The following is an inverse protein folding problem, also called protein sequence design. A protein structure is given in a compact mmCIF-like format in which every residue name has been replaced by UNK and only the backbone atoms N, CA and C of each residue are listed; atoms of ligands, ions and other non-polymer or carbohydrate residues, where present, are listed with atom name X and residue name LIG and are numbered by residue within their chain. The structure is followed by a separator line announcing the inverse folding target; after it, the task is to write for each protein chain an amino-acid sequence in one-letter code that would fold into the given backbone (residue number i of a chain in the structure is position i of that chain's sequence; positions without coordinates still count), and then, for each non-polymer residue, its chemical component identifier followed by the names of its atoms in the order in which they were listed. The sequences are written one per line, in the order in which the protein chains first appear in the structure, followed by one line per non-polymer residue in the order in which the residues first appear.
data_IF_530425521328
#
_entry.id   IF_530425521328
#
_cell.length_a   1.000
_cell.length_b   1.000
_cell.length_c   1.000
_cell.angle_alpha   90.00
_cell.angle_beta   90.00
_cell.angle_gamma   90.00
#
_symmetry.space_group_name_H-M   'P 1'
#
loop_
_entity.id
_entity.type
_entity.pdbx_description
1 polymer ?
#
# COMPACT_ATOMS: atom_id res chain seq x y z
N UNK A 1 -13.40 63.03 -30.79
CA UNK A 1 -14.04 62.58 -32.42
C UNK A 1 -14.54 61.10 -32.31
N UNK A 2 -15.74 60.62 -32.48
CA UNK A 2 -16.84 59.75 -32.68
C UNK A 2 -15.99 58.14 -32.59
N UNK A 3 -17.09 57.39 -31.45
CA UNK A 3 -17.82 56.88 -31.26
C UNK A 3 -18.66 55.90 -32.54
N UNK A 4 -18.52 54.97 -32.12
CA UNK A 4 -19.99 53.98 -33.14
C UNK A 4 -20.00 52.75 -31.90
N UNK A 5 -20.83 52.79 -31.40
CA UNK A 5 -21.42 50.85 -31.10
C UNK A 5 -22.34 51.08 -32.36
N UNK A 6 -22.37 49.46 -32.66
CA UNK A 6 -23.28 48.56 -33.08
C UNK A 6 -24.50 48.11 -32.28
N UNK A 7 -25.86 48.35 -32.67
CA UNK A 7 -27.12 47.85 -32.45
C UNK A 7 -27.62 46.36 -31.98
N UNK A 8 -28.29 46.17 -31.40
CA UNK A 8 -28.97 44.74 -31.36
C UNK A 8 -30.10 44.90 -31.77
N UNK A 9 -30.94 44.66 -32.70
CA UNK A 9 -31.98 44.45 -32.65
C UNK A 9 -32.61 42.77 -32.72
N UNK A 10 -33.42 42.85 -31.75
CA UNK A 10 -34.49 41.93 -31.29
C UNK A 10 -35.54 41.42 -32.13
N UNK A 11 -35.50 39.84 -32.36
CA UNK A 11 -36.23 39.04 -32.80
C UNK A 11 -36.91 38.17 -31.69
N UNK A 12 -38.20 38.51 -31.55
CA UNK A 12 -38.74 37.61 -30.77
C UNK A 12 -39.41 36.67 -32.03
N UNK A 13 -39.54 34.94 -31.42
CA UNK A 13 -40.44 34.13 -32.29
C UNK A 13 -39.38 32.67 -32.49
N UNK A 14 -40.00 31.49 -31.51
CA UNK A 14 -39.73 30.10 -32.03
C UNK A 14 -38.72 30.07 -30.42
N UNK A 15 -39.73 29.91 -29.50
CA UNK A 15 -38.67 29.25 -28.44
C UNK A 15 -39.75 28.53 -27.19
N UNK A 16 -40.51 27.15 -27.90
CA UNK A 16 -41.63 26.65 -26.68
C UNK A 16 -41.60 25.10 -27.20
N UNK A 17 -41.08 24.48 -28.98
CA UNK A 17 -40.83 23.19 -28.39
C UNK A 17 -39.77 22.52 -28.77
N UNK A 18 -38.52 23.07 -28.44
CA UNK A 18 -36.86 22.50 -28.20
C UNK A 18 -37.40 21.83 -26.59
N UNK A 19 -37.88 22.37 -25.51
CA UNK A 19 -37.61 22.08 -24.28
C UNK A 19 -38.33 20.86 -23.59
N UNK A 20 -39.31 20.18 -24.48
CA UNK A 20 -39.90 18.73 -24.10
C UNK A 20 -39.11 17.79 -24.48
N UNK A 21 -38.41 17.68 -25.33
CA UNK A 21 -37.35 17.25 -26.34
C UNK A 21 -36.54 16.65 -25.58
N UNK A 22 -35.45 18.15 -24.83
CA UNK A 22 -34.46 17.82 -24.11
C UNK A 22 -34.59 17.69 -22.69
N UNK A 23 -35.87 17.64 -21.92
CA UNK A 23 -35.70 17.26 -20.76
C UNK A 23 -36.22 15.61 -20.56
N UNK A 24 -36.67 15.11 -21.83
CA UNK A 24 -37.02 13.55 -21.62
C UNK A 24 -35.97 12.82 -22.06
N UNK A 25 -34.93 13.56 -22.79
CA UNK A 25 -33.39 12.70 -22.83
C UNK A 25 -32.29 13.48 -22.23
N UNK A 26 -32.21 14.20 -21.58
CA UNK A 26 -32.11 14.26 -19.88
C UNK A 26 -32.22 13.46 -19.00
N UNK A 27 -33.99 13.09 -18.49
CA UNK A 27 -34.36 12.21 -18.08
C UNK A 27 -33.84 10.61 -18.51
N UNK A 28 -33.96 10.42 -19.87
CA UNK A 28 -33.33 8.88 -20.38
C UNK A 28 -31.85 8.88 -20.04
N UNK A 29 -30.83 9.88 -20.27
CA UNK A 29 -29.53 9.71 -19.63
C UNK A 29 -29.27 9.98 -17.91
N UNK A 30 -30.63 10.10 -17.30
CA UNK A 30 -30.33 10.25 -15.92
C UNK A 30 -30.53 8.80 -15.24
N UNK A 31 -31.35 8.06 -15.94
CA UNK A 31 -31.89 7.16 -15.92
C UNK A 31 -30.86 5.66 -16.35
N UNK A 32 -30.31 6.26 -17.85
CA UNK A 32 -29.00 5.46 -17.98
C UNK A 32 -27.49 5.44 -17.45
N UNK A 33 -27.57 6.45 -16.34
CA UNK A 33 -26.61 6.93 -15.49
C UNK A 33 -27.00 6.13 -14.43
N UNK A 34 -28.37 6.18 -13.87
CA UNK A 34 -28.44 5.13 -12.42
C UNK A 34 -28.62 3.60 -12.64
N UNK A 35 -28.85 2.88 -14.16
CA UNK A 35 -28.36 2.00 -14.62
C UNK A 35 -26.95 1.42 -14.80
N UNK A 36 -26.03 2.26 -14.62
CA UNK A 36 -24.53 2.08 -14.41
C UNK A 36 -23.92 2.63 -12.65
N UNK A 37 -24.80 2.33 -12.17
CA UNK A 37 -24.36 2.08 -11.07
C UNK A 37 -23.58 0.67 -10.56
N UNK A 38 -22.05 0.62 -10.57
CA UNK A 38 -21.56 -0.17 -11.14
C UNK A 38 -22.32 -1.07 -9.46
N UNK A 39 -22.30 -2.33 -9.68
CA UNK A 39 -22.53 -3.43 -8.85
C UNK A 39 -21.81 -3.65 -7.77
N UNK A 40 -22.07 -3.02 -6.49
CA UNK A 40 -20.92 -2.83 -5.54
C UNK A 40 -20.95 -4.49 -5.45
N UNK A 41 -19.29 -5.16 -5.47
CA UNK A 41 -20.07 -6.83 -5.56
C UNK A 41 -20.12 -6.65 -4.15
N UNK A 42 -21.54 -7.85 -4.16
CA UNK A 42 -22.09 -7.89 -2.95
C UNK A 42 -21.23 -8.60 -1.93
N UNK A 43 -21.08 -8.79 -0.89
CA UNK A 43 -19.37 -9.27 0.12
C UNK A 43 -20.40 -9.89 0.74
N UNK A 44 -20.03 -11.32 0.37
CA UNK A 44 -20.82 -12.54 1.14
C UNK A 44 -20.24 -12.55 2.59
N UNK A 45 -20.77 -12.45 3.51
CA UNK A 45 -20.93 -12.50 4.54
C UNK A 45 -21.56 -13.82 5.44
N UNK A 46 -22.01 -14.74 4.05
CA UNK A 46 -22.44 -16.22 4.73
C UNK A 46 -21.49 -16.79 5.80
N UNK A 47 -20.42 -16.96 5.40
CA UNK A 47 -19.11 -17.32 6.09
C UNK A 47 -19.52 -17.25 7.73
N UNK A 48 -19.87 -18.04 8.49
CA UNK A 48 -19.50 -17.57 9.92
C UNK A 48 -18.49 -17.99 10.64
N UNK A 49 -17.81 -17.16 10.99
CA UNK A 49 -16.31 -16.92 11.78
C UNK A 49 -15.99 -16.96 12.87
N UNK A 50 -15.78 -17.55 13.71
CA UNK A 50 -15.37 -17.40 15.20
C UNK A 50 -14.41 -16.33 15.43
N UNK A 51 -14.43 -15.69 16.12
CA UNK A 51 -12.85 -14.46 16.58
C UNK A 51 -11.95 -15.00 16.56
N UNK A 52 -11.03 -14.99 15.86
CA UNK A 52 -9.88 -15.21 15.70
C UNK A 52 -9.60 -16.69 14.52
N UNK A 53 -10.58 -17.23 13.99
CA UNK A 53 -10.26 -18.25 13.25
C UNK A 53 -10.24 -18.20 11.45
N UNK A 54 -9.04 -19.17 11.44
CA UNK A 54 -8.79 -18.36 9.70
C UNK A 54 -9.93 -19.14 9.11
N UNK A 55 -10.60 -18.74 7.63
CA UNK A 55 -11.04 -19.80 6.40
C UNK A 55 -10.48 -20.51 5.93
N UNK A 56 -10.52 -22.02 6.23
CA UNK A 56 -10.10 -23.22 5.26
C UNK A 56 -10.73 -22.60 4.07
N UNK A 57 -9.53 -22.83 3.07
CA UNK A 57 -9.50 -22.59 1.68
C UNK A 57 -8.94 -24.31 0.67
N UNK A 58 -9.52 -24.72 -0.04
CA UNK A 58 -9.40 -25.77 -1.00
C UNK A 58 -9.11 -25.22 -1.87
N UNK A 59 -8.23 -25.62 -2.76
CA UNK A 59 -7.74 -25.36 -4.22
C UNK A 59 -7.68 -26.21 -5.09
N UNK A 60 -8.72 -26.76 -6.33
CA UNK A 60 -8.50 -27.44 -6.91
C UNK A 60 -8.45 -27.03 -8.53
N UNK A 61 -8.70 -28.07 -9.36
CA UNK A 61 -8.56 -27.76 -10.59
C UNK A 61 -7.56 -26.68 -11.38
N UNK A 62 -6.18 -26.17 -10.70
CA UNK A 62 -5.22 -25.67 -11.32
C UNK A 62 -4.46 -26.23 -12.49
N UNK A 63 -5.67 -26.40 -13.72
CA UNK A 63 -5.40 -27.47 -14.61
C UNK A 63 -4.58 -26.34 -16.22
N UNK A 64 -3.55 -27.27 -16.27
CA UNK A 64 -2.94 -26.11 -17.30
C UNK A 64 -3.42 -26.34 -19.08
N UNK A 65 -4.44 -25.59 -19.09
CA UNK A 65 -4.48 -25.68 -20.99
C UNK A 65 -3.51 -24.72 -21.78
N UNK A 66 -2.66 -23.95 -21.40
CA UNK A 66 -1.67 -23.38 -22.02
C UNK A 66 -0.76 -24.41 -22.63
N UNK A 67 -0.84 -24.62 -24.03
CA UNK A 67 -0.38 -25.28 -24.98
C UNK A 67 0.89 -24.56 -25.73
N UNK A 68 2.20 -24.97 -25.58
CA UNK A 68 3.19 -24.36 -25.90
C UNK A 68 3.96 -23.50 -25.58
N UNK A 69 3.95 -23.71 -24.23
CA UNK A 69 5.12 -23.29 -22.74
C UNK A 69 6.07 -24.37 -22.38
N UNK A 70 6.76 -25.21 -23.13
CA UNK A 70 7.81 -26.01 -22.51
C UNK A 70 9.17 -25.42 -21.73
N UNK A 71 8.12 -25.69 -20.47
CA UNK A 71 9.84 -25.23 -19.53
C UNK A 71 9.21 -24.50 -18.32
N UNK A 72 8.03 -23.55 -18.46
CA UNK A 72 7.45 -22.89 -17.44
C UNK A 72 6.64 -23.52 -16.48
N UNK A 73 6.51 -23.58 -15.20
CA UNK A 73 5.59 -24.00 -14.12
C UNK A 73 4.61 -22.92 -14.28
N UNK A 74 3.95 -22.43 -14.94
CA UNK A 74 2.52 -21.27 -14.27
C UNK A 74 1.85 -21.65 -13.35
N UNK A 75 1.42 -23.01 -13.59
CA UNK A 75 -0.15 -23.02 -12.22
C UNK A 75 1.37 -23.32 -11.23
N UNK A 76 2.43 -23.59 -10.98
CA UNK A 76 3.07 -23.96 -9.64
C UNK A 76 3.74 -22.07 -9.19
N UNK A 77 3.89 -21.39 -10.18
CA UNK A 77 3.89 -20.27 -9.69
C UNK A 77 2.34 -19.35 -9.48
N UNK A 78 1.56 -19.76 -9.61
CA UNK A 78 0.45 -18.96 -9.83
C UNK A 78 -0.47 -19.57 -8.37
N UNK A 79 0.00 -20.93 -7.83
CA UNK A 79 -0.05 -21.42 -6.64
C UNK A 79 0.97 -20.82 -5.48
N UNK A 80 2.20 -20.70 -5.42
CA UNK A 80 2.74 -20.18 -4.65
C UNK A 80 2.83 -18.77 -4.61
N UNK A 81 2.24 -17.78 -5.40
CA UNK A 81 1.74 -16.66 -5.32
C UNK A 81 0.26 -16.33 -4.73
N UNK A 82 -0.39 -17.36 -4.87
CA UNK A 82 -1.80 -17.67 -4.00
C UNK A 82 -1.72 -17.77 -2.67
N UNK A 83 -0.76 -18.74 -2.14
CA UNK A 83 -0.30 -19.19 -0.86
C UNK A 83 0.07 -17.95 -0.24
N UNK A 84 1.30 -17.38 -1.36
CA UNK A 84 2.20 -16.31 -0.27
C UNK A 84 1.13 -15.25 0.52
N UNK A 85 -0.30 -14.70 -0.81
CA UNK A 85 -0.55 -14.07 -0.48
C UNK A 85 -1.93 -14.52 0.48
N UNK A 86 -2.51 -15.67 0.09
CA UNK A 86 -3.25 -16.46 1.25
C UNK A 86 -2.87 -16.09 2.92
N UNK A 87 -1.26 -16.46 3.15
CA UNK A 87 -0.65 -16.30 4.20
C UNK A 87 -0.76 -14.70 5.18
N UNK A 88 -0.33 -13.62 3.84
CA UNK A 88 -0.18 -12.17 4.43
C UNK A 88 -1.97 -11.91 4.50
N UNK A 89 -2.97 -12.47 3.97
CA UNK A 89 -4.30 -11.79 4.30
C UNK A 89 -4.42 -12.31 6.36
N UNK A 90 -3.75 -12.87 6.24
CA UNK A 90 -4.30 -13.23 8.14
C UNK A 90 -5.26 -14.54 8.24
N UNK A 91 -6.30 -13.92 7.40
CA UNK A 91 -7.97 -14.40 7.34
C UNK A 91 -8.28 -15.64 6.95
N UNK A 92 -6.99 -16.76 6.20
CA UNK A 92 -7.92 -17.51 4.86
C UNK A 92 -6.07 -18.42 5.16
N UNK A 93 -6.76 -19.62 5.26
CA UNK A 93 -5.90 -20.77 5.67
C UNK A 93 -5.49 -21.44 4.24
N UNK A 94 -4.95 -22.05 3.66
CA UNK A 94 -4.78 -22.87 2.43
C UNK A 94 -4.53 -24.24 2.76
N UNK A 95 -5.62 -25.17 2.34
CA UNK A 95 -5.17 -26.36 2.54
C UNK A 95 -4.33 -27.18 1.63
N UNK A 96 -3.60 -28.38 2.39
CA UNK A 96 -2.22 -28.98 1.44
C UNK A 96 -3.29 -29.65 0.43
N UNK A 97 -3.29 -29.62 -0.61
CA UNK A 97 -3.56 -30.68 -1.97
C UNK A 97 -3.60 -32.38 -1.84
N UNK A 98 -2.53 -32.44 -0.94
CA UNK A 98 -2.19 -33.46 -0.47
C UNK A 98 -2.95 -34.40 0.32
N UNK A 99 -3.40 -33.99 1.37
CA UNK A 99 -5.07 -33.29 2.76
C UNK A 99 -5.99 -34.35 1.42
N UNK A 100 -6.42 -33.63 0.62
CA UNK A 100 -7.84 -34.17 0.13
C UNK A 100 -8.38 -35.33 -0.32
N UNK A 101 -9.41 -35.86 0.22
CA UNK A 101 -9.90 -37.24 0.15
C UNK A 101 -10.17 -37.41 -1.79
N UNK A 102 -9.70 -36.65 -2.50
CA UNK A 102 -9.32 -36.65 -3.82
C UNK A 102 -8.10 -36.26 -4.51
N UNK A 103 -7.80 -36.53 -5.52
CA UNK A 103 -6.65 -35.68 -6.68
C UNK A 103 -7.51 -34.16 -7.36
N UNK A 104 -7.09 -33.11 -6.61
CA UNK A 104 -7.25 -32.09 -7.11
C UNK A 104 -7.14 -31.40 -8.16
N UNK A 105 -6.31 -32.53 -8.82
CA UNK A 105 -6.20 -31.88 -10.57
C UNK A 105 -7.04 -32.45 -11.20
N UNK A 106 -7.70 -33.02 -11.00
CA UNK A 106 -8.78 -34.19 -11.44
C UNK A 106 -10.34 -33.50 -11.55
N UNK A 107 -10.23 -32.50 -10.66
CA UNK A 107 -11.72 -31.59 -10.95
C UNK A 107 -11.85 -30.75 -12.25
N UNK A 108 -12.53 -31.06 -13.06
CA UNK A 108 -12.86 -30.56 -14.27
C UNK A 108 -14.15 -29.00 -13.91
N UNK A 109 -13.44 -27.96 -15.32
CA UNK A 109 -15.01 -27.51 -15.08
C UNK A 109 -16.08 -27.80 -15.53
N UNK A 110 -16.94 -26.72 -14.56
CA UNK A 110 -18.47 -27.36 -14.97
C UNK A 110 -18.71 -28.49 -13.80
N UNK A 111 -17.35 -29.13 -13.31
CA UNK A 111 -17.88 -30.25 -12.49
C UNK A 111 -17.58 -30.04 -10.92
N UNK A 112 -17.20 -28.77 -10.48
CA UNK A 112 -17.00 -28.63 -9.47
C UNK A 112 -17.31 -29.02 -8.05
N UNK A 113 -19.10 -28.77 -8.24
CA UNK A 113 -19.86 -29.07 -7.38
C UNK A 113 -19.98 -30.56 -6.78
N UNK A 114 -19.54 -31.49 -7.58
CA UNK A 114 -19.96 -32.96 -7.24
C UNK A 114 -18.85 -33.14 -5.97
N UNK A 115 -17.55 -32.10 -6.11
CA UNK A 115 -16.56 -32.34 -5.05
C UNK A 115 -17.32 -32.06 -3.50
N UNK A 116 -17.57 -30.78 -3.19
CA UNK A 116 -18.24 -30.18 -2.17
C UNK A 116 -18.84 -30.84 -1.41
N UNK A 117 -19.79 -32.13 -1.43
CA UNK A 117 -19.68 -33.30 -0.65
C UNK A 117 -18.47 -33.88 0.32
N UNK A 118 -17.69 -33.79 -0.43
CA UNK A 118 -16.53 -34.41 0.44
C UNK A 118 -15.78 -33.29 1.31
N UNK A 119 -15.50 -32.27 0.94
CA UNK A 119 -14.73 -31.21 1.64
C UNK A 119 -15.46 -30.47 2.80
N UNK A 120 -16.59 -30.70 2.64
CA UNK A 120 -17.50 -30.56 4.24
C UNK A 120 -17.00 -31.42 5.30
N UNK A 121 -16.60 -32.31 5.37
CA UNK A 121 -16.37 -33.00 6.62
C UNK A 121 -15.00 -32.70 6.81
N UNK A 122 -14.33 -32.12 5.85
CA UNK A 122 -12.79 -31.90 6.41
C UNK A 122 -13.04 -30.72 6.92
N UNK A 123 -13.72 -29.59 7.45
CA UNK A 123 -13.63 -28.34 8.43
C UNK A 123 -13.65 -27.39 7.02
N UNK A 124 -13.42 -27.61 6.12
CA UNK A 124 -12.98 -26.46 4.72
C UNK A 124 -14.46 -26.08 4.50
N UNK A 125 -14.31 -24.53 4.43
CA UNK A 125 -15.44 -23.21 4.18
C UNK A 125 -15.61 -23.08 3.01
N UNK A 126 -14.30 -23.01 2.39
CA UNK A 126 -14.30 -22.48 0.66
C UNK A 126 -13.91 -23.24 0.15
N UNK A 127 -13.73 -23.58 -1.36
CA UNK A 127 -12.89 -24.01 -2.67
C UNK A 127 -12.95 -23.21 -3.82
N UNK A 128 -12.18 -23.22 -3.99
CA UNK A 128 -11.13 -22.21 -4.81
C UNK A 128 -11.04 -23.18 -6.10
N UNK A 129 -11.64 -23.00 -7.59
CA UNK A 129 -11.18 -23.78 -8.32
C UNK A 129 -10.80 -22.92 -9.70
N UNK A 130 -9.56 -22.92 -9.92
CA UNK A 130 -8.77 -21.67 -10.98
C UNK A 130 -8.12 -22.65 -12.32
N UNK A 131 -8.66 -21.77 -13.49
CA UNK A 131 -8.38 -23.07 -14.94
C UNK A 131 -7.23 -21.59 -15.23
N UNK A 132 -6.03 -21.97 -15.95
CA UNK A 132 -5.22 -21.06 -16.63
C UNK A 132 -5.38 -21.49 -17.87
N UNK A 133 -5.77 -20.37 -19.14
CA UNK A 133 -5.85 -20.76 -20.59
C UNK A 133 -5.07 -19.96 -21.16
N UNK A 134 -5.20 -19.51 -22.71
CA UNK A 134 -3.88 -18.55 -23.38
C UNK A 134 -4.84 -18.68 -23.99
N UNK A 135 -5.11 -17.38 -24.38
CA UNK A 135 -5.92 -16.94 -25.70
C UNK A 135 -5.25 -15.77 -26.61
N UNK A 136 -4.59 -15.89 -27.79
CA UNK A 136 -3.42 -15.13 -28.72
C UNK A 136 -2.06 -15.23 -27.47
N UNK A 137 -1.60 -13.89 -27.11
CA UNK A 137 -0.82 -13.49 -26.65
C UNK A 137 -0.98 -12.95 -25.36
N UNK A 138 -2.34 -13.52 -24.48
CA UNK A 138 -2.66 -13.03 -23.02
C UNK A 138 -2.91 -14.57 -22.61
N UNK A 139 -2.72 -14.40 -21.21
CA UNK A 139 -3.21 -15.55 -20.30
C UNK A 139 -4.38 -15.13 -19.47
N UNK A 140 -5.17 -16.01 -19.41
CA UNK A 140 -6.44 -15.48 -18.87
C UNK A 140 -6.58 -16.80 -17.54
N UNK A 141 -7.07 -16.42 -16.44
CA UNK A 141 -6.65 -16.94 -15.38
C UNK A 141 -8.61 -17.13 -14.67
N UNK A 142 -8.90 -17.69 -15.03
CA UNK A 142 -10.87 -18.31 -14.81
C UNK A 142 -10.72 -18.59 -13.42
N UNK A 143 -11.41 -18.33 -12.77
CA UNK A 143 -11.34 -17.92 -11.32
C UNK A 143 -13.15 -18.34 -10.70
N UNK A 144 -13.27 -19.28 -10.03
CA UNK A 144 -14.77 -19.79 -9.31
C UNK A 144 -14.60 -19.82 -8.01
N UNK A 145 -14.70 -19.34 -7.00
CA UNK A 145 -14.94 -19.50 -5.30
C UNK A 145 -16.26 -20.17 -5.24
N UNK A 146 -16.21 -21.34 -4.21
CA UNK A 146 -17.66 -21.89 -3.65
C UNK A 146 -17.70 -21.68 -2.29
N UNK A 147 -18.79 -21.31 -1.85
CA UNK A 147 -18.67 -21.73 -0.38
C UNK A 147 -19.33 -23.57 -0.39
N UNK A 148 -18.53 -24.17 0.83
CA UNK A 148 -18.67 -25.76 0.57
C UNK A 148 -20.00 -25.91 1.51
N UNK A 149 -20.58 -25.30 2.28
CA UNK A 149 -21.94 -25.74 3.38
C UNK A 149 -23.06 -25.38 2.37
N UNK A 150 -23.01 -24.13 1.87
CA UNK A 150 -24.53 -23.98 0.99
C UNK A 150 -24.21 -24.69 -0.53
N UNK A 151 -23.00 -24.62 -0.73
CA UNK A 151 -22.53 -25.79 -2.11
C UNK A 151 -23.41 -24.63 -3.27
N UNK A 152 -22.68 -23.41 -3.00
CA UNK A 152 -23.01 -22.47 -4.06
C UNK A 152 -21.74 -21.80 -4.54
N UNK A 153 -22.05 -21.68 -6.17
CA UNK A 153 -20.57 -20.63 -6.37
C UNK A 153 -21.13 -19.54 -5.89
N UNK A 154 -20.32 -18.59 -5.31
CA UNK A 154 -20.17 -17.29 -4.74
C UNK A 154 -19.58 -16.22 -5.26
N UNK A 155 -17.84 -17.10 -6.31
CA UNK A 155 -17.44 -15.95 -7.26
C UNK A 155 -17.09 -16.20 -8.18
N UNK A 156 -17.61 -15.50 -9.75
CA UNK A 156 -16.70 -15.88 -10.30
C UNK A 156 -15.95 -14.87 -11.73
N UNK A 157 -14.44 -14.97 -12.03
CA UNK A 157 -14.35 -14.16 -12.11
C UNK A 157 -12.86 -14.35 -13.10
N UNK A 158 -12.71 -13.65 -14.14
CA UNK A 158 -11.80 -14.09 -15.04
C UNK A 158 -10.79 -12.83 -15.51
N UNK A 159 -9.02 -12.80 -15.09
CA UNK A 159 -8.35 -12.24 -14.74
C UNK A 159 -7.24 -12.52 -15.79
N UNK A 160 -7.30 -10.84 -17.12
CA UNK A 160 -6.54 -11.34 -18.14
C UNK A 160 -5.05 -10.29 -18.13
N UNK A 161 -3.78 -11.16 -18.57
CA UNK A 161 -2.52 -10.18 -18.13
C UNK A 161 -1.83 -11.03 -19.57
N UNK A 162 -0.69 -10.06 -19.76
CA UNK A 162 0.59 -10.49 -20.63
C UNK A 162 1.09 -11.74 -19.93
N UNK A 163 2.00 -12.52 -21.06
CA UNK A 163 2.52 -13.90 -20.34
C UNK A 163 3.79 -13.34 -19.22
N UNK A 164 3.95 -12.28 -18.58
CA UNK A 164 4.85 -11.42 -17.64
C UNK A 164 3.75 -11.20 -16.24
N UNK A 165 2.51 -10.75 -16.72
CA UNK A 165 1.50 -10.67 -16.05
C UNK A 165 0.81 -11.23 -14.63
N UNK A 166 1.49 -12.61 -14.82
CA UNK A 166 0.52 -13.75 -14.04
C UNK A 166 0.38 -13.56 -12.61
N UNK A 167 1.51 -13.11 -11.99
CA UNK A 167 1.73 -12.84 -10.91
C UNK A 167 0.41 -11.42 -10.37
N UNK A 168 -0.16 -10.89 -11.15
CA UNK A 168 -0.50 -9.16 -10.76
C UNK A 168 -1.80 -10.04 -10.92
N UNK A 169 -2.27 -10.35 -11.89
CA UNK A 169 -3.33 -11.36 -11.71
C UNK A 169 -3.72 -12.20 -10.84
N UNK A 170 -2.73 -13.28 -10.83
CA UNK A 170 -3.17 -13.80 -9.11
C UNK A 170 -3.39 -12.48 -7.80
N UNK A 171 -2.74 -11.63 -7.87
CA UNK A 171 -2.44 -10.82 -6.42
C UNK A 171 -4.18 -9.82 -6.72
N UNK A 172 -4.16 -9.58 -8.24
CA UNK A 172 -6.34 -9.56 -8.47
C UNK A 172 -7.05 -10.70 -7.44
N UNK A 173 -6.96 -11.52 -7.97
CA UNK A 173 -7.63 -12.41 -7.70
C UNK A 173 -8.17 -12.76 -5.98
N UNK A 174 -6.45 -12.63 -5.38
CA UNK A 174 -6.64 -12.79 -4.05
C UNK A 174 -7.32 -11.97 -3.13
N UNK A 175 -6.82 -10.60 -3.49
CA UNK A 175 -7.50 -10.02 -3.26
C UNK A 175 -9.23 -9.49 -3.21
N UNK A 176 -9.27 -9.84 -4.19
CA UNK A 176 -10.94 -10.21 -4.68
C UNK A 176 -11.23 -11.38 -3.86
N UNK A 177 -11.18 -12.40 -3.18
CA UNK A 177 -11.34 -13.21 -2.59
C UNK A 177 -11.59 -12.70 -1.34
N UNK A 178 -9.99 -11.95 -0.54
CA UNK A 178 -10.82 -11.60 0.42
C UNK A 178 -11.51 -10.36 0.85
N UNK A 179 -12.21 -9.73 0.24
CA UNK A 179 -12.92 -8.61 0.03
C UNK A 179 -14.76 -9.39 0.12
N UNK A 180 -14.42 -10.97 -0.73
CA UNK A 180 -15.69 -11.22 -1.20
C UNK A 180 -15.95 -11.55 0.08
N UNK A 181 -14.91 -12.54 1.12
CA UNK A 181 -15.10 -13.19 2.65
C UNK A 181 -15.58 -12.26 3.74
N UNK A 182 -14.20 -10.88 3.43
CA UNK A 182 -14.12 -10.02 4.77
C UNK A 182 -14.80 -8.66 4.80
N UNK A 183 -15.60 -8.50 3.62
CA UNK A 183 -15.73 -7.31 3.39
C UNK A 183 -14.36 -5.84 3.34
N UNK A 184 -13.38 -6.83 3.61
CA UNK A 184 -12.46 -5.72 3.80
C UNK A 184 -11.50 -5.70 2.67
N UNK A 185 -10.97 -4.61 1.82
CA UNK A 185 -9.88 -4.78 0.48
C UNK A 185 -8.58 -5.15 1.32
N UNK A 186 -8.38 -6.58 0.20
CA UNK A 186 -6.69 -6.89 0.34
C UNK A 186 -5.44 -5.56 0.32
N UNK A 187 -4.35 -6.42 0.22
CA UNK A 187 -3.13 -5.70 0.53
C UNK A 187 -1.93 -6.17 -0.65
N UNK A 188 -2.53 -7.35 -1.15
CA UNK A 188 -1.91 -8.29 -2.03
C UNK A 188 -1.39 -7.43 -3.58
N UNK A 189 -2.09 -7.01 -3.71
CA UNK A 189 -1.58 -5.75 -5.01
C UNK A 189 -0.58 -4.39 -4.67
N UNK A 190 -0.83 -3.93 -3.25
CA UNK A 190 0.21 -3.33 -2.85
C UNK A 190 1.77 -3.43 -2.93
N UNK A 191 2.68 -2.13 -3.26
CA UNK A 191 3.97 -2.28 -3.19
C UNK A 191 4.60 -1.35 -2.12
N UNK A 192 6.10 -2.37 -2.20
CA UNK A 192 7.02 -1.54 -1.32
C UNK A 192 7.96 -0.23 -1.77
N UNK A 193 8.31 0.88 -1.54
CA UNK A 193 8.85 2.03 -2.43
C UNK A 193 10.67 1.77 -1.43
N UNK A 194 11.42 1.52 -1.82
CA UNK A 194 12.83 1.40 -0.90
C UNK A 194 14.02 2.01 -1.44
N UNK A 195 14.82 2.39 -0.80
CA UNK A 195 16.30 2.68 -1.08
C UNK A 195 17.40 1.61 -1.17
N UNK A 196 17.93 1.35 -2.77
CA UNK A 196 18.85 0.50 -2.50
C UNK A 196 20.29 0.49 -2.59
N UNK A 197 21.38 0.21 -3.07
CA UNK A 197 22.55 0.16 -3.37
C UNK A 197 23.11 -0.75 -4.36
N UNK A 198 22.12 -1.34 -5.02
CA UNK A 198 22.26 -2.20 -5.77
C UNK A 198 22.92 -2.12 -7.68
N UNK A 199 22.73 -0.76 -7.61
CA UNK A 199 23.17 -0.48 -8.96
C UNK A 199 24.48 0.28 -8.36
N UNK A 200 24.91 0.51 -7.25
CA UNK A 200 26.54 0.91 -6.98
C UNK A 200 25.82 2.66 -6.16
N UNK A 201 25.23 3.05 -6.94
CA UNK A 201 24.70 4.21 -5.95
C UNK A 201 23.18 3.73 -4.97
N UNK A 202 22.89 5.03 -3.95
CA UNK A 202 21.52 4.81 -3.36
C UNK A 202 20.78 5.51 -4.07
N UNK A 203 19.87 4.00 -4.80
CA UNK A 203 18.36 4.64 -5.71
C UNK A 203 17.22 4.30 -5.04
N UNK A 204 16.09 4.44 -5.82
CA UNK A 204 14.88 4.63 -5.37
C UNK A 204 14.22 3.22 -6.16
N UNK A 205 13.53 2.32 -5.52
CA UNK A 205 13.25 0.79 -6.44
C UNK A 205 12.05 0.69 -5.70
N UNK A 206 11.36 -0.11 -6.36
CA UNK A 206 9.81 -0.44 -5.73
C UNK A 206 9.77 -1.69 -5.72
N UNK A 207 9.46 -3.45 -5.02
CA UNK A 207 9.43 -4.66 -5.44
C UNK A 207 7.49 -4.69 -4.91
N UNK A 208 6.66 -5.88 -5.44
CA UNK A 208 5.93 -6.81 -4.84
C UNK A 208 6.23 -7.01 -3.17
N UNK A 209 4.79 -7.52 -2.67
CA UNK A 209 5.03 -8.03 -1.75
C UNK A 209 5.85 -9.39 -1.45
N UNK A 210 5.98 -9.84 -2.42
CA UNK A 210 6.32 -11.07 -2.48
C UNK A 210 7.89 -11.00 -2.08
N UNK A 211 8.59 -9.77 -2.48
CA UNK A 211 9.90 -9.67 -2.89
C UNK A 211 10.43 -9.51 -4.43
N UNK A 212 9.52 -10.03 -5.40
CA UNK A 212 9.36 -10.15 -6.71
C UNK A 212 9.35 -8.78 -7.55
N UNK A 213 9.37 -9.13 -8.59
CA UNK A 213 9.50 -7.81 -9.54
C UNK A 213 10.11 -6.47 -8.90
N UNK A 214 11.25 -6.73 -8.42
CA UNK A 214 12.09 -5.48 -8.26
C UNK A 214 12.50 -4.33 -9.64
N UNK A 215 12.01 -3.02 -9.72
CA UNK A 215 11.96 -2.09 -10.30
C UNK A 215 13.10 -1.26 -9.89
N UNK A 216 13.88 -0.70 -10.25
CA UNK A 216 14.74 0.75 -10.30
C UNK A 216 13.99 1.91 -10.70
N UNK A 217 13.20 3.05 -9.65
CA UNK A 217 12.92 4.22 -10.26
C UNK A 217 13.80 5.02 -10.16
N UNK A 218 14.70 5.14 -9.81
CA UNK A 218 15.82 6.04 -10.06
C UNK A 218 17.14 5.99 -10.86
N UNK A 219 17.60 6.73 -11.58
CA UNK A 219 18.91 6.17 -12.22
C UNK A 219 19.72 7.62 -12.67
N UNK A 220 20.10 8.32 -11.58
CA UNK A 220 21.16 9.73 -11.58
C UNK A 220 22.49 9.30 -10.91
N UNK A 221 22.66 8.32 -10.29
CA UNK A 221 23.95 8.21 -9.68
C UNK A 221 24.37 8.96 -8.46
N UNK A 222 23.15 9.34 -8.01
CA UNK A 222 23.32 10.10 -6.78
C UNK A 222 22.60 9.59 -5.27
N UNK A 223 22.58 10.07 -4.30
CA UNK A 223 21.70 9.54 -3.04
C UNK A 223 20.46 10.17 -3.51
N UNK A 224 19.57 8.97 -3.20
CA UNK A 224 17.96 9.16 -2.98
C UNK A 224 17.32 8.15 -2.01
N UNK A 225 16.81 9.10 -1.64
CA UNK A 225 16.64 8.20 -0.15
C UNK A 225 14.98 9.03 0.61
N UNK A 226 14.46 8.00 1.78
CA UNK A 226 13.13 8.38 2.09
C UNK A 226 12.47 8.46 1.05
N UNK A 227 11.60 7.23 -0.04
CA UNK A 227 10.61 7.67 -0.33
C UNK A 227 9.64 7.94 0.31
N UNK A 228 8.32 8.17 0.25
CA UNK A 228 6.97 8.19 0.51
C UNK A 228 6.21 8.55 -0.26
N UNK A 229 5.05 7.49 -0.35
CA UNK A 229 3.95 7.00 -1.61
C UNK A 229 3.14 8.45 -1.09
N UNK A 230 2.29 8.98 -1.93
CA UNK A 230 1.08 9.78 -2.07
C UNK A 230 -0.04 9.43 -1.58
N UNK A 231 -0.81 9.15 -1.21
CA UNK A 231 -2.31 8.50 -0.68
C UNK A 231 -2.83 8.18 -1.42
N UNK A 232 -2.70 8.62 -3.03
CA UNK A 232 -3.16 8.30 -4.43
C UNK A 232 -2.81 7.31 -4.86
N UNK A 233 -1.58 6.47 -4.50
CA UNK A 233 -0.53 5.79 -4.72
C UNK A 233 0.37 6.00 -6.39
N UNK A 234 -0.16 6.96 -6.87
CA UNK A 234 0.59 7.75 -8.17
C UNK A 234 2.23 8.41 -7.76
N UNK A 235 1.96 9.08 -7.25
CA UNK A 235 3.59 9.63 -6.65
C UNK A 235 4.30 8.89 -5.61
N UNK A 236 5.64 9.20 -6.03
CA UNK A 236 6.41 8.72 -4.73
C UNK A 236 7.42 10.23 -4.29
N UNK A 237 7.22 10.89 -3.38
CA UNK A 237 8.32 12.05 -2.93
C UNK A 237 9.24 11.40 -2.44
N UNK A 238 10.58 11.77 -2.46
CA UNK A 238 12.09 11.41 -2.14
C UNK A 238 13.02 12.77 -2.28
N UNK A 239 13.98 12.53 -1.18
CA UNK A 239 14.99 13.09 -1.08
C UNK A 239 16.10 12.94 -1.79
N UNK A 240 16.77 13.91 -3.19
CA UNK A 240 17.76 13.50 -3.94
C UNK A 240 18.97 14.68 -3.89
N UNK A 241 20.34 14.23 -3.73
CA UNK A 241 21.21 15.09 -3.76
C UNK A 241 22.11 15.37 -5.28
N UNK A 242 20.95 14.77 -6.30
CA UNK A 242 21.62 14.83 -7.81
C UNK A 242 22.23 16.14 -8.09
N UNK A 243 21.35 17.36 -7.55
CA UNK A 243 21.97 19.02 -7.90
C UNK A 243 22.90 19.73 -6.52
N UNK A 244 23.33 18.61 -5.69
CA UNK A 244 24.57 18.75 -4.71
C UNK A 244 23.88 18.95 -3.48
N UNK A 245 22.86 19.54 -3.81
CA UNK A 245 21.79 20.24 -2.23
C UNK A 245 20.99 18.62 -1.72
N UNK A 246 20.65 18.36 -0.96
CA UNK A 246 19.21 17.57 -0.75
C UNK A 246 18.03 18.28 -0.61
N UNK A 247 17.82 18.35 -2.26
CA UNK A 247 16.40 18.73 -2.62
C UNK A 247 15.00 17.45 -2.16
N UNK A 248 14.02 18.27 -2.72
CA UNK A 248 13.04 17.54 -2.53
C UNK A 248 11.99 17.59 -4.25
N UNK A 249 11.80 16.00 -4.49
CA UNK A 249 11.50 15.46 -5.52
C UNK A 249 9.87 14.79 -5.41
N UNK A 250 9.46 15.07 -6.72
CA UNK A 250 8.42 14.12 -6.85
C UNK A 250 8.70 13.39 -8.09
N UNK A 251 8.00 11.96 -8.15
CA UNK A 251 8.05 10.65 -9.30
C UNK A 251 6.79 10.41 -9.53
N UNK A 252 6.24 10.69 -10.75
CA UNK A 252 5.08 9.85 -10.80
C UNK A 252 5.73 8.50 -11.82
N UNK A 253 5.01 7.79 -10.71
CA UNK A 253 5.17 6.42 -11.10
C UNK A 253 4.68 5.68 -12.28
N UNK A 254 3.82 6.29 -12.58
CA UNK A 254 3.19 5.44 -14.29
C UNK A 254 3.60 6.02 -15.25
N UNK A 255 4.28 6.98 -15.46
CA UNK A 255 4.81 7.87 -16.20
C UNK A 255 6.56 7.51 -16.13
N UNK A 256 7.16 7.83 -14.80
CA UNK A 256 8.41 7.87 -14.51
C UNK A 256 8.68 9.67 -14.43
N UNK A 257 8.19 10.27 -14.99
CA UNK A 257 8.55 11.79 -15.23
C UNK A 257 8.74 12.13 -13.44
N UNK A 258 9.82 13.00 -13.03
CA UNK A 258 10.69 14.04 -12.12
C UNK A 258 10.10 15.30 -11.94
N UNK A 259 9.43 15.58 -11.10
CA UNK A 259 9.84 17.15 -10.63
C UNK A 259 10.17 17.58 -9.34
N UNK A 260 11.09 18.45 -9.34
CA UNK A 260 11.62 19.69 -8.30
C UNK A 260 10.59 20.18 -7.44
N UNK A 261 10.38 20.04 -6.53
CA UNK A 261 9.06 20.72 -5.67
C UNK A 261 9.49 21.28 -4.93
N UNK A 262 10.78 21.13 -3.90
CA UNK A 262 11.32 21.96 -3.19
C UNK A 262 13.23 22.23 -3.38
N UNK A 263 13.81 23.15 -3.07
CA UNK A 263 14.97 23.24 -2.97
C UNK A 263 15.43 24.57 -2.39
N UNK A 264 15.15 24.69 -1.41
CA UNK A 264 15.62 26.14 -0.91
C UNK A 264 16.70 25.87 0.26
N UNK A 265 17.15 26.76 0.41
CA UNK A 265 18.57 26.56 1.29
C UNK A 265 18.52 25.43 2.55
N UNK A 266 19.99 24.94 2.57
CA UNK A 266 19.84 23.98 3.48
C UNK A 266 18.86 22.88 3.24
N UNK A 267 18.76 22.01 4.34
CA UNK A 267 17.82 20.60 3.91
C UNK A 267 16.39 20.90 3.68
N UNK A 268 16.33 20.13 2.36
CA UNK A 268 14.81 19.83 1.98
C UNK A 268 14.48 18.52 2.51
N UNK A 269 14.28 17.63 3.51
CA UNK A 269 14.37 16.47 4.13
C UNK A 269 12.93 15.65 4.93
N UNK A 270 13.29 14.85 4.75
CA UNK A 270 11.38 14.13 5.46
C UNK A 270 10.23 14.18 5.20
N UNK A 271 9.42 14.27 3.75
CA UNK A 271 8.36 14.46 3.14
C UNK A 271 7.68 13.13 4.14
N UNK A 272 6.40 13.87 4.54
CA UNK A 272 5.27 13.17 4.65
C UNK A 272 3.66 13.91 4.19
N UNK A 273 3.15 12.77 3.57
CA UNK A 273 2.13 13.25 2.95
C UNK A 273 0.63 13.44 3.78
N UNK A 274 -0.22 14.48 3.84
CA UNK A 274 -1.49 14.82 4.48
C UNK A 274 -2.51 13.00 4.10
N UNK A 275 -3.29 12.79 4.89
CA UNK A 275 -3.96 11.89 4.08
C UNK A 275 -4.97 12.04 2.98
N UNK A 276 -5.05 13.44 3.01
CA UNK A 276 -6.06 13.81 1.66
C UNK A 276 -5.28 14.07 0.41
N UNK A 277 -3.74 14.25 0.67
CA UNK A 277 -2.66 14.59 -0.58
C UNK A 277 -2.80 15.84 -0.66
N UNK A 278 -3.56 16.83 0.09
CA UNK A 278 -3.09 18.39 0.14
C UNK A 278 -2.34 19.18 0.44
N UNK A 279 -1.75 18.09 1.45
CA UNK A 279 -0.44 18.87 2.03
C UNK A 279 0.72 17.51 2.10
N UNK A 280 1.75 18.54 1.95
CA UNK A 280 3.49 17.27 2.69
C UNK A 280 3.72 18.42 3.61
N UNK A 281 3.94 17.58 4.62
CA UNK A 281 4.63 18.13 6.02
C UNK A 281 6.23 17.58 5.26
N UNK A 282 7.25 18.47 5.99
CA UNK A 282 8.28 18.40 5.70
C UNK A 282 9.44 19.02 6.53
N UNK A 283 10.77 18.84 6.81
CA UNK A 283 11.96 19.59 7.33
C UNK A 283 13.11 20.16 6.56
N UNK A 284 12.65 21.63 6.91
CA UNK A 284 13.64 22.20 6.46
C UNK A 284 14.32 23.23 7.38
N UNK A 285 16.12 24.11 6.84
CA UNK A 285 17.06 24.69 7.42
C UNK A 285 17.14 25.85 7.10
N UNK A 286 16.23 26.38 5.73
CA UNK A 286 16.52 27.80 5.59
C UNK A 286 16.22 29.05 6.46
N UNK A 287 15.49 28.98 7.84
CA UNK A 287 16.11 29.93 8.52
C UNK A 287 17.36 29.39 9.21
N UNK A 288 18.19 28.52 9.41
CA UNK A 288 19.27 27.95 10.05
C UNK A 288 18.92 27.13 11.25
N UNK A 289 18.24 26.49 11.87
CA UNK A 289 17.59 25.62 12.25
C UNK A 289 16.57 24.77 11.71
N UNK A 290 16.69 23.48 11.79
CA UNK A 290 15.70 22.56 10.98
C UNK A 290 14.37 22.47 11.94
N UNK A 291 13.21 23.02 11.07
CA UNK A 291 11.93 23.60 11.46
C UNK A 291 10.83 22.65 10.71
N UNK A 292 9.94 22.23 11.52
CA UNK A 292 9.27 21.61 10.32
C UNK A 292 7.89 22.63 9.73
N UNK A 293 7.59 22.36 7.92
CA UNK A 293 6.39 23.07 7.44
C UNK A 293 5.96 22.57 6.81
N UNK A 294 4.44 23.21 6.43
CA UNK A 294 3.79 22.27 5.14
C UNK A 294 3.83 23.16 3.97
N UNK A 295 3.54 22.18 2.72
CA UNK A 295 3.63 22.55 1.54
C UNK A 295 2.88 22.24 0.52
N UNK A 296 2.27 22.78 -0.35
CA UNK A 296 1.24 21.86 -1.27
C UNK A 296 2.17 20.81 -2.23
N UNK A 297 2.13 19.92 -2.61
CA UNK A 297 2.31 18.90 -3.66
C UNK A 297 3.01 19.35 -4.47
N UNK A 298 2.69 20.59 -5.30
CA UNK A 298 3.06 21.11 -6.42
C UNK A 298 4.54 22.33 -5.79
N UNK A 299 4.54 22.38 -4.88
CA UNK A 299 5.67 23.09 -4.51
C UNK A 299 5.38 24.68 -3.88
N UNK A 300 3.84 24.67 -3.98
CA UNK A 300 3.33 26.10 -3.24
C UNK A 300 3.11 26.36 -1.75
N UNK A 301 2.70 27.40 -1.24
CA UNK A 301 2.15 27.72 -0.49
C UNK A 301 3.25 26.84 1.09
N UNK A 302 3.94 27.38 1.70
CA UNK A 302 4.58 26.92 2.40
C UNK A 302 4.43 27.95 3.69
N UNK A 303 4.20 26.90 4.69
CA UNK A 303 3.37 27.13 6.03
C UNK A 303 4.80 26.97 7.17
N UNK A 304 5.63 27.52 8.05
CA UNK A 304 6.47 26.88 9.17
C UNK A 304 5.11 26.49 10.45
N UNK A 305 5.51 25.58 10.93
CA UNK A 305 4.42 24.90 11.84
C UNK A 305 5.43 24.45 13.09
N UNK A 306 6.61 24.76 12.85
CA UNK A 306 7.45 24.98 14.13
C UNK A 306 8.44 26.06 14.21
N UNK A 307 8.35 26.56 15.57
CA UNK A 307 9.69 27.36 15.62
C UNK A 307 10.76 27.39 17.00
N UNK A 308 12.08 27.26 16.54
CA UNK A 308 12.79 26.91 17.75
C UNK A 308 14.20 26.81 17.34
N UNK A 309 14.75 26.71 18.60
CA UNK A 309 16.07 26.46 17.85
C UNK A 309 16.52 24.74 18.28
N UNK A 310 15.77 24.37 18.36
CA UNK A 310 15.80 22.35 18.37
C UNK A 310 16.03 22.05 17.16
N UNK A 311 15.92 20.47 17.12
CA UNK A 311 15.85 19.67 15.52
C UNK A 311 14.41 19.67 15.85
N UNK A 312 13.57 18.99 14.38
CA UNK A 312 12.36 19.11 14.39
C UNK A 312 12.37 18.24 13.02
N UNK A 313 12.22 17.00 12.89
CA UNK A 313 12.33 16.31 11.78
C UNK A 313 11.46 15.00 11.54
N UNK A 314 11.14 14.04 10.41
CA UNK A 314 10.42 13.03 10.51
C UNK A 314 9.21 12.99 10.77
N UNK A 315 8.04 14.05 10.11
CA UNK A 315 6.92 14.04 10.38
C UNK A 315 6.34 13.08 9.98
N UNK A 316 5.17 12.71 10.29
CA UNK A 316 4.17 11.74 9.99
C UNK A 316 3.01 11.72 10.89
N UNK A 317 1.48 12.11 9.84
CA UNK A 317 0.23 12.47 9.82
C UNK A 317 -0.40 11.39 10.20
N UNK A 318 -1.35 11.83 11.64
CA UNK A 318 -2.71 10.81 12.20
C UNK A 318 -3.35 10.63 10.35
N UNK A 319 -4.13 9.32 10.88
CA UNK A 319 -4.88 9.24 9.58
C UNK A 319 -6.58 9.57 9.42
N UNK A 320 -6.77 10.57 10.53
CA UNK A 320 -7.41 11.54 10.36
C UNK A 320 -6.82 13.37 10.04
N UNK A 321 -5.67 13.18 9.43
CA UNK A 321 -5.19 14.40 9.22
C UNK A 321 -4.92 15.57 10.22
N UNK A 322 -5.67 15.17 11.29
CA UNK A 322 -5.61 16.26 12.92
C UNK A 322 -4.61 16.59 13.29
N UNK A 323 -3.23 15.36 13.38
CA UNK A 323 -2.10 15.51 14.03
C UNK A 323 -0.86 15.03 13.28
N UNK A 324 0.27 15.48 13.90
CA UNK A 324 1.32 15.38 13.30
C UNK A 324 2.15 14.64 14.90
N UNK A 325 2.65 13.29 14.19
CA UNK A 325 3.96 13.19 15.32
C UNK A 325 5.17 13.44 14.18
N UNK A 326 6.54 13.79 15.27
CA UNK A 326 7.52 13.83 14.77
C UNK A 326 8.76 13.89 15.47
N UNK A 327 9.78 13.99 15.46
CA UNK A 327 11.13 14.00 16.40
C UNK A 327 11.70 15.27 17.04
N UNK A 328 11.59 15.62 17.91
CA UNK A 328 12.45 16.53 18.40
C UNK A 328 13.36 16.27 19.82
N UNK A 329 14.62 17.27 19.35
CA UNK A 329 15.51 16.81 20.70
C UNK A 329 15.55 18.42 21.56
N UNK A 330 14.25 18.98 21.58
CA UNK A 330 14.03 20.22 22.40
C UNK A 330 14.32 19.59 23.94
N UNK A 331 13.59 18.50 24.21
CA UNK A 331 14.46 17.86 25.35
C UNK A 331 15.36 17.48 25.85
N UNK A 332 16.71 17.67 25.29
CA UNK A 332 17.93 17.52 25.33
C UNK A 332 18.23 16.29 24.05
N UNK A 333 17.34 15.15 23.84
CA UNK A 333 17.73 14.03 23.32
C UNK A 333 16.79 14.06 22.41
N UNK A 334 16.75 13.38 20.90
CA UNK A 334 15.73 13.06 20.22
C UNK A 334 14.58 12.06 20.61
N UNK A 335 13.58 12.71 20.74
CA UNK A 335 12.20 11.95 21.08
C UNK A 335 11.20 12.42 20.20
N UNK A 336 9.98 11.31 20.63
CA UNK A 336 8.61 11.59 19.64
C UNK A 336 7.90 12.47 20.45
N UNK A 337 7.53 13.16 19.25
CA UNK A 337 6.06 14.35 19.89
C UNK A 337 5.49 14.21 18.86
N UNK A 338 3.89 14.65 18.98
CA UNK A 338 3.03 14.65 18.72
C UNK A 338 2.33 15.97 18.84
N UNK A 339 1.78 17.30 18.10
CA UNK A 339 1.38 17.88 17.95
C UNK A 339 -0.19 18.33 16.82
N UNK A 340 -0.76 19.41 17.13
CA UNK A 340 -2.14 18.91 16.17
C UNK A 340 -1.38 20.06 14.46
N UNK A 341 -2.24 19.44 13.62
CA UNK A 341 -1.93 19.89 12.07
C UNK A 341 -1.34 21.26 12.11
N UNK A 342 -1.85 22.14 13.15
CA UNK A 342 -1.37 23.92 12.47
C UNK A 342 -0.61 24.16 13.21
N UNK A 343 0.29 23.30 14.25
CA UNK A 343 1.52 23.41 15.12
C UNK A 343 1.09 24.28 16.42
N UNK A 344 -0.01 23.51 16.66
CA UNK A 344 -0.26 24.24 18.64
C UNK A 344 -0.60 22.71 18.93
N UNK A 345 -0.39 22.66 20.58
CA UNK A 345 -0.63 21.55 21.14
C UNK A 345 0.36 20.64 21.60
N UNK A 346 1.61 20.86 21.10
CA UNK A 346 2.58 19.87 21.10
C UNK A 346 2.75 19.54 22.53
N UNK A 347 3.19 18.39 22.67
CA UNK A 347 3.51 17.39 23.65
C UNK A 347 4.66 16.06 23.35
N UNK A 348 5.00 16.03 23.84
CA UNK A 348 6.51 14.89 24.05
C UNK A 348 5.14 13.30 24.79
N UNK A 349 5.83 12.44 23.58
CA UNK A 349 5.19 11.14 23.62
C UNK A 349 5.71 10.65 24.03
N UNK A 350 7.37 10.21 24.15
CA UNK A 350 8.47 9.34 24.55
C UNK A 350 8.79 9.81 25.93
N UNK A 351 9.26 9.02 26.81
CA UNK A 351 10.24 9.10 27.63
C UNK A 351 11.39 7.90 28.54
N UNK A 352 10.72 7.09 27.71
CA UNK A 352 11.91 5.93 27.72
C UNK A 352 13.07 6.22 26.68
N UNK A 353 14.24 5.78 26.93
CA UNK A 353 15.69 5.86 26.45
C UNK A 353 15.95 7.09 25.97
N UNK A 354 17.34 7.37 25.60
CA UNK A 354 17.75 8.37 24.46
C UNK A 354 18.22 8.61 23.43
N UNK A 355 17.56 7.83 22.86
CA UNK A 355 17.48 8.59 20.99
C UNK A 355 15.58 7.63 20.77
N UNK A 356 14.87 8.19 20.17
CA UNK A 356 13.57 7.78 19.42
C UNK A 356 13.61 8.04 17.94
N UNK A 357 13.52 7.71 17.06
CA UNK A 357 13.24 8.81 16.03
C UNK A 357 12.45 7.61 14.96
N UNK A 358 12.29 8.26 13.86
CA UNK A 358 11.42 7.79 12.47
C UNK A 358 10.61 6.87 13.05
N UNK A 359 8.89 7.97 13.55
CA UNK A 359 7.70 7.61 14.01
C UNK A 359 6.93 7.40 12.34
N UNK A 360 5.83 6.25 12.76
CA UNK A 360 5.30 5.99 11.59
C UNK A 360 3.69 5.69 12.16
N UNK A 361 2.82 6.68 11.52
CA UNK A 361 1.73 6.41 12.55
C UNK A 361 0.67 4.84 11.84
N UNK A 362 -0.15 4.34 12.53
CA UNK A 362 -0.97 3.74 11.67
C UNK A 362 -2.08 3.89 11.27
N UNK A 363 -2.62 3.11 10.56
CA UNK A 363 -3.38 4.02 9.71
C UNK A 363 -4.77 3.37 10.06
N UNK A 364 -4.90 2.74 11.16
CA UNK A 364 -5.81 2.89 12.31
C UNK A 364 -6.06 3.51 13.54
N UNK A 365 -4.98 4.40 13.42
CA UNK A 365 -4.77 5.38 14.11
C UNK A 365 -4.43 5.24 15.80
N UNK A 366 -4.58 4.00 16.23
CA UNK A 366 -4.48 3.32 17.43
C UNK A 366 -3.01 3.15 17.83
N UNK A 367 -1.97 3.30 17.14
CA UNK A 367 -0.39 3.06 17.40
C UNK A 367 0.50 4.15 16.67
N UNK A 368 1.70 4.20 16.90
CA UNK A 368 2.65 5.29 16.68
C UNK A 368 3.98 4.27 16.55
N UNK A 369 4.49 3.37 15.35
CA UNK A 369 5.28 2.76 15.30
C UNK A 369 6.65 3.64 15.56
N UNK A 370 7.91 3.21 15.78
CA UNK A 370 9.08 4.44 15.82
C UNK A 370 10.21 3.20 16.15
N UNK A 371 11.31 4.12 15.92
CA UNK A 371 12.90 3.43 16.71
C UNK A 371 13.20 3.98 17.65
N UNK A 372 13.74 3.03 18.82
CA UNK A 372 14.47 3.09 19.66
C UNK A 372 15.85 2.68 20.22
N UNK A 373 16.70 3.35 20.56
CA UNK A 373 17.84 2.73 20.54
C UNK A 373 18.29 1.76 22.20
N UNK A 374 17.53 0.92 22.42
CA UNK A 374 18.07 0.16 23.20
C UNK A 374 19.57 -0.84 23.53
N UNK A 375 20.55 -0.49 24.54
CA UNK A 375 21.44 -1.77 24.73
C UNK A 375 23.01 -1.56 23.53
N UNK A 376 22.90 -0.14 22.85
CA UNK A 376 23.78 0.18 21.23
C UNK A 376 22.54 -0.55 20.55
N UNK A 377 22.17 -1.30 20.36
CA UNK A 377 21.28 -2.10 19.09
C UNK A 377 19.25 -0.70 18.82
N UNK A 378 18.92 -0.72 17.92
CA UNK A 378 17.85 -0.11 17.02
C UNK A 378 17.03 -0.71 16.89
N UNK A 379 15.84 -0.70 17.99
CA UNK A 379 14.91 -1.65 17.46
C UNK A 379 13.20 -0.74 17.70
N UNK A 380 12.55 -1.33 16.52
CA UNK A 380 11.03 -0.92 16.21
C UNK A 380 10.24 -1.50 17.51
N UNK A 381 10.13 -0.15 18.23
CA UNK A 381 8.59 -0.02 19.55
C UNK A 381 6.81 0.07 18.59
N UNK A 382 5.96 0.13 19.35
CA UNK A 382 4.90 0.87 19.38
C UNK A 382 4.43 1.77 20.52
N UNK A 383 3.54 2.67 20.51
CA UNK A 383 3.03 2.98 21.18
C UNK A 383 1.98 3.47 20.99
N UNK A 384 0.79 3.81 22.11
CA UNK A 384 -0.45 4.63 21.57
C UNK A 384 -0.24 5.90 21.36
N UNK A 385 -1.19 7.04 20.48
CA UNK A 385 -1.15 8.08 20.59
C UNK A 385 -1.49 9.10 22.44
N UNK A 386 -1.59 8.25 22.84
CA UNK A 386 -2.39 8.84 24.55
C UNK A 386 -0.49 8.89 25.45
N UNK A 387 0.30 8.08 24.67
CA UNK A 387 1.67 7.87 25.70
C UNK A 387 1.51 6.70 26.06
N UNK A 388 0.29 5.60 26.32
CA UNK A 388 0.24 4.39 26.77
C UNK A 388 0.88 3.45 25.81
N UNK A 389 0.84 2.34 26.41
CA UNK A 389 1.04 0.86 25.80
C UNK A 389 2.19 0.21 25.07
N UNK A 390 2.85 1.52 25.47
CA UNK A 390 4.46 0.72 24.68
C UNK A 390 5.07 -0.23 24.89
N UNK A 391 4.93 -1.16 23.52
CA UNK A 391 5.09 -2.26 22.92
C UNK A 391 7.02 -2.20 22.02
N UNK A 392 7.92 -2.99 22.78
CA UNK A 392 8.56 -3.41 21.85
C UNK A 392 8.39 -4.21 20.64
N UNK A 393 8.59 -4.19 19.45
CA UNK A 393 7.91 -5.43 18.23
C UNK A 393 9.29 -6.06 17.88
N UNK A 394 10.10 -5.27 18.04
CA UNK A 394 11.76 -6.02 17.32
C UNK A 394 12.63 -6.28 18.72
N UNK A 395 13.45 -7.32 18.26
CA UNK A 395 14.21 -7.98 19.69
C UNK A 395 15.70 -8.57 19.09
N UNK A 396 16.48 -8.55 19.83
CA UNK A 396 18.10 -9.81 19.53
C UNK A 396 18.64 -8.91 18.38
N UNK A 397 19.86 -9.34 17.95
CA UNK A 397 20.54 -8.77 16.59
C UNK A 397 20.09 -8.07 15.99
N UNK A 398 21.16 -6.98 15.48
CA UNK A 398 20.84 -5.65 14.44
C UNK A 398 20.34 -4.91 14.77
N UNK A 399 20.58 -3.50 13.61
CA UNK A 399 19.32 -2.79 13.78
C UNK A 399 18.42 -2.71 13.00
N UNK A 400 17.18 -2.35 13.50
CA UNK A 400 15.93 -2.34 13.29
C UNK A 400 14.87 -0.88 13.04
N UNK A 401 15.07 -0.53 11.59
CA UNK A 401 14.96 0.80 11.67
C UNK A 401 13.49 1.00 10.19
N UNK A 402 13.63 2.44 10.44
CA UNK A 402 12.56 2.95 9.61
C UNK A 402 11.32 2.34 9.65
N UNK A 403 10.33 2.14 10.15
CA UNK A 403 9.14 0.98 10.02
C UNK A 403 8.35 2.09 8.97
N UNK A 404 7.43 0.65 8.29
CA UNK A 404 5.96 1.65 7.75
C UNK A 404 4.83 0.23 7.93
N UNK A 405 3.46 0.96 8.02
CA UNK A 405 2.50 0.89 7.94
C UNK A 405 2.25 -0.28 6.79
N UNK A 406 1.64 -1.40 6.80
CA UNK A 406 0.55 -1.61 5.31
C UNK A 406 -0.67 -0.44 5.59
N UNK A 407 -0.87 -0.19 4.42
CA UNK A 407 -2.50 0.33 4.44
C UNK A 407 -3.88 -0.48 5.00
N UNK A 408 -3.89 -1.35 5.83
CA UNK A 408 -4.99 -2.05 6.56
C UNK A 408 -4.25 -2.21 7.88
N UNK A 409 -3.25 -1.26 8.17
CA UNK A 409 -2.53 -1.80 9.64
C UNK A 409 -2.43 -3.27 10.50
N UNK A 410 -2.33 -3.98 9.53
CA UNK A 410 -2.15 -5.26 9.95
C UNK A 410 -0.23 -6.06 10.08
N UNK A 411 0.38 -5.20 9.13
CA UNK A 411 1.72 -5.49 9.06
C UNK A 411 2.76 -4.21 8.88
N UNK A 412 3.59 -4.29 9.69
CA UNK A 412 4.62 -3.08 9.32
C UNK A 412 6.19 -3.77 8.44
N UNK A 413 6.31 -3.20 7.50
CA UNK A 413 7.33 -3.03 6.95
C UNK A 413 8.86 -2.21 7.25
N UNK A 414 9.88 -2.97 7.39
CA UNK A 414 11.11 -1.89 7.99
C UNK A 414 12.29 -3.21 7.48
N UNK A 415 13.45 -1.90 7.79
CA UNK A 415 14.82 -2.37 7.25
C UNK A 415 15.42 -2.72 8.35
N UNK A 416 16.33 -3.80 8.41
CA UNK A 416 17.34 -4.76 9.37
C UNK A 416 18.35 -5.46 8.87
N UNK A 417 19.25 -5.61 9.87
CA UNK A 417 20.91 -5.88 9.50
C UNK A 417 21.03 -7.20 10.22
N UNK A 418 20.28 -7.94 10.86
CA UNK A 418 19.95 -9.09 11.46
C UNK A 418 20.58 -9.99 10.73
N UNK A 419 20.88 -10.30 9.65
CA UNK A 419 21.53 -11.00 8.46
C UNK A 419 22.82 -10.69 8.11
N UNK A 420 23.67 -10.01 8.70
CA UNK A 420 24.72 -9.06 8.14
C UNK A 420 24.35 -7.49 7.23
N UNK A 421 23.91 -7.70 6.11
CA UNK A 421 23.58 -6.94 5.10
C UNK A 421 22.24 -6.45 5.62
N UNK A 422 21.97 -4.67 5.35
CA UNK A 422 20.41 -4.38 5.55
C UNK A 422 19.77 -5.04 4.63
N UNK A 423 18.39 -5.63 5.13
CA UNK A 423 16.98 -6.00 4.18
C UNK A 423 15.81 -5.69 4.63
N UNK A 424 14.95 -5.49 3.71
CA UNK A 424 13.75 -5.24 4.05
C UNK A 424 12.85 -6.57 4.61
N UNK A 425 12.35 -6.02 5.64
CA UNK A 425 11.29 -7.25 6.83
C UNK A 425 9.80 -7.12 6.45
N UNK A 426 9.19 -7.65 6.77
CA UNK A 426 7.77 -7.54 7.13
C UNK A 426 7.32 -8.26 8.21
N UNK A 427 6.59 -7.58 9.21
CA UNK A 427 6.36 -8.24 10.86
C UNK A 427 4.63 -7.79 10.79
N UNK A 428 4.01 -8.49 11.59
CA UNK A 428 2.63 -8.57 12.18
C UNK A 428 2.53 -7.34 13.29
N UNK A 429 1.37 -6.58 13.25
CA UNK A 429 1.33 -5.24 14.30
C UNK A 429 1.49 -5.53 15.46
N UNK A 430 2.13 -6.87 15.96
CA UNK A 430 2.32 -7.43 17.18
C UNK A 430 3.86 -7.70 17.64
N UNK A 431 4.63 -7.58 16.54
CA UNK A 431 5.33 -7.96 16.07
C UNK A 431 5.98 -9.47 15.89
N UNK A 432 5.48 -10.35 15.90
CA UNK A 432 5.22 -11.76 15.79
C UNK A 432 5.52 -11.63 13.65
N UNK A 433 5.77 -13.05 13.38
CA UNK A 433 6.06 -13.12 12.01
C UNK A 433 7.18 -12.69 11.36
N UNK A 434 7.92 -12.54 11.50
CA UNK A 434 9.17 -11.48 11.44
C UNK A 434 9.91 -12.49 9.92
N UNK A 435 9.65 -11.75 8.85
CA UNK A 435 10.01 -12.39 7.65
C UNK A 435 10.65 -11.15 6.56
N UNK A 436 12.05 -12.06 6.16
CA UNK A 436 12.97 -11.07 4.98
C UNK A 436 11.90 -11.59 3.55
N UNK A 437 11.67 -9.91 2.96
CA UNK A 437 11.21 -9.87 1.61
C UNK A 437 12.46 -9.59 0.17
N UNK A 438 13.27 -8.53 0.99
CA UNK A 438 14.30 -8.44 0.11
C UNK A 438 15.29 -10.04 -0.26
N UNK A 439 16.20 -9.66 -1.34
CA UNK A 439 17.47 -10.78 -1.34
C UNK A 439 18.19 -10.20 -0.97
N UNK A 440 19.53 -10.88 -0.93
CA UNK A 440 20.82 -10.22 0.04
C UNK A 440 22.01 -10.43 -0.69
N UNK A 441 21.52 -9.72 -2.16
CA UNK A 441 22.70 -9.00 -2.98
C UNK A 441 22.71 -7.86 -3.07
N UNK A 442 21.97 -7.13 -1.98
CA UNK A 442 22.60 -5.42 -1.95
C UNK A 442 22.39 -5.12 -0.58
N UNK A 443 22.34 -4.27 0.01
CA UNK A 443 21.60 -3.35 1.18
C UNK A 443 20.46 -2.42 0.35
N UNK A 444 19.34 -2.73 1.30
CA UNK A 444 18.61 -2.50 1.38
C UNK A 444 17.74 -1.53 2.42
N UNK A 445 17.12 -0.31 2.20
CA UNK A 445 16.96 0.61 3.07
C UNK A 445 15.14 1.56 3.01
N UNK A 446 14.60 2.12 4.02
CA UNK A 446 13.82 2.59 4.35
C UNK A 446 12.97 2.07 3.81
N UNK A 447 12.08 0.94 3.60
CA UNK A 447 10.64 0.90 2.75
C UNK A 447 9.58 1.95 3.24
N UNK A 448 8.73 1.78 2.73
CA UNK A 448 7.80 2.89 2.84
C UNK A 448 6.33 2.07 1.92
N UNK A 449 5.37 1.66 2.19
CA UNK A 449 4.20 0.72 1.95
C UNK A 449 2.92 1.63 1.35
N UNK A 450 2.95 1.43 0.05
CA UNK A 450 1.56 1.85 -0.94
C UNK A 450 0.48 1.52 -0.41
N UNK A 451 -0.48 2.98 -0.87
CA UNK A 451 -1.72 3.53 -0.18
C UNK A 451 -2.06 1.58 -1.27
N UNK A 452 -3.71 1.49 -1.24
CA UNK A 452 -4.10 0.26 -1.77
C UNK A 452 -5.08 0.78 -3.58
#
# INVERSE_FOLDING_TARGET
MKSRMPSWVCKKGRVLIVSFAASFLLALSLAALWLWQSSAADVYLGISRAEGQKINMATVGFSNKVAGLQGENLNGLALKTLRSDMDLSAVISMVDPNSLPFDSTLVRPGREMEFLPRLSSLSIQVMLAAELSRSENKLILDAKLFDVSARQQILHNRYMADMKGLTAAVHRLSDDIIYYLTGERGICRTKLAFVSNKSGAKEIYLMDLDGDNVMQMTRNRSLNLTPRWSPDGRFLAYVSYRDGNPDLYLLDVTCGRRTKISSLPGLNISPAWSPDGKWMALALSKSGNTNLYLMRPDGGELRQITDGKAIFVSPTWSPNGRQIAFVSDQGGTPQIYVMDAEGTNMRRLTFQGNYNTSPAWSPKGDKIAFVSQQNGSLHIFAIRPDGGGLLALTHGAGQNESPSWSPDGRYIAFSSTRQGRSGIYIMREDGSGQRRLSSDDADYYTPDWSPR
#
